data_IF_918063883366
#
_entry.id   IF_918063883366
#
_cell.length_a   1.000
_cell.length_b   1.000
_cell.length_c   1.000
_cell.angle_alpha   90.00
_cell.angle_beta   90.00
_cell.angle_gamma   90.00
#
_symmetry.space_group_name_H-M   'P 1'
#
loop_
_entity.id
_entity.type
_entity.pdbx_description
1 polymer ?
#
# COMPACT_ATOMS: atom_id res chain seq x y z
N UNK A 1 -4.27 14.79 -11.13
CA UNK A 1 -5.62 15.06 -10.50
C UNK A 1 -5.16 14.97 -9.30
N UNK A 2 -5.87 16.00 -8.38
CA UNK A 2 -4.88 16.06 -7.27
C UNK A 2 -4.60 15.43 -6.12
N UNK A 3 -5.87 14.83 -6.03
CA UNK A 3 -5.90 13.55 -5.19
C UNK A 3 -4.80 12.81 -5.32
N UNK A 4 -5.11 11.69 -6.10
CA UNK A 4 -3.37 10.60 -7.06
C UNK A 4 -2.64 11.71 -6.93
N UNK A 5 -1.96 12.77 -7.60
CA UNK A 5 -0.52 13.36 -7.29
C UNK A 5 0.08 13.15 -6.02
N UNK A 6 -1.07 13.42 -4.99
CA UNK A 6 -0.58 13.69 -3.46
C UNK A 6 -0.65 12.08 -2.99
N UNK A 7 -1.22 11.20 -3.51
CA UNK A 7 -1.15 9.75 -2.93
C UNK A 7 0.25 9.34 -3.19
N UNK A 8 0.71 9.38 -4.87
CA UNK A 8 1.46 9.38 -5.19
C UNK A 8 2.85 10.29 -4.35
N UNK A 9 2.69 11.35 -4.44
CA UNK A 9 3.57 11.88 -3.21
C UNK A 9 4.13 10.74 -1.40
N UNK A 10 3.08 10.97 -0.95
CA UNK A 10 3.23 9.69 0.20
C UNK A 10 3.55 8.13 -0.09
N UNK A 11 3.62 7.58 -0.98
CA UNK A 11 3.94 6.76 -1.20
C UNK A 11 5.76 7.04 -1.55
N UNK A 12 5.88 7.59 -1.85
CA UNK A 12 7.65 8.06 -1.54
C UNK A 12 7.62 8.12 -0.10
N UNK A 13 7.05 8.91 0.59
CA UNK A 13 7.45 8.22 2.02
C UNK A 13 6.79 7.05 2.82
N UNK A 14 6.33 6.71 2.05
CA UNK A 14 5.86 5.16 2.21
C UNK A 14 6.76 3.96 2.50
N UNK A 15 7.52 4.38 1.09
CA UNK A 15 8.49 3.24 0.71
C UNK A 15 9.35 3.41 1.25
N UNK A 16 9.87 4.74 1.46
CA UNK A 16 11.31 4.81 2.42
C UNK A 16 10.95 4.51 3.75
N UNK A 17 9.80 4.81 4.74
CA UNK A 17 9.48 4.12 5.89
C UNK A 17 9.59 2.60 5.77
N UNK A 18 8.98 2.20 4.80
CA UNK A 18 9.36 0.75 4.20
C UNK A 18 10.54 -0.20 4.19
N UNK A 19 11.20 0.59 3.76
CA UNK A 19 13.00 0.16 3.68
C UNK A 19 13.57 0.51 5.52
N UNK A 20 12.93 1.49 5.96
CA UNK A 20 13.92 1.48 7.35
C UNK A 20 13.41 1.02 8.55
N UNK A 21 11.92 0.38 7.92
CA UNK A 21 11.73 -0.63 8.82
C UNK A 21 11.97 -1.97 8.67
N UNK A 22 12.55 -2.56 7.32
CA UNK A 22 13.21 -3.96 7.05
C UNK A 22 14.66 -4.00 7.64
N UNK A 23 15.55 -2.41 8.23
CA UNK A 23 16.48 -2.31 8.42
C UNK A 23 16.51 -2.33 10.29
N UNK A 24 14.98 -1.96 10.47
CA UNK A 24 14.51 -1.96 12.00
C UNK A 24 14.24 -3.62 12.63
N UNK A 25 13.63 -4.10 11.82
CA UNK A 25 13.17 -5.51 12.09
C UNK A 25 14.80 -6.48 12.28
N UNK A 26 15.76 -6.50 11.39
CA UNK A 26 16.74 -6.92 11.16
C UNK A 26 17.46 -6.67 12.49
N UNK A 27 17.55 -5.44 12.70
CA UNK A 27 18.46 -4.90 14.10
C UNK A 27 17.52 -5.05 15.10
N UNK A 28 16.56 -5.49 15.58
CA UNK A 28 15.54 -5.90 16.23
C UNK A 28 15.74 -7.10 16.91
N UNK A 29 15.89 -8.13 15.58
CA UNK A 29 16.05 -9.75 16.02
C UNK A 29 17.28 -9.80 16.08
N UNK A 30 18.61 -8.63 15.92
CA UNK A 30 20.00 -8.88 16.15
C UNK A 30 19.95 -8.53 17.13
N UNK A 31 19.30 -7.37 18.15
CA UNK A 31 19.58 -6.57 19.55
C UNK A 31 20.38 -6.05 19.03
N UNK A 32 20.02 -5.21 18.07
CA UNK A 32 21.20 -4.39 18.21
C UNK A 32 20.09 -2.70 17.53
N UNK A 33 19.01 -2.79 17.23
CA UNK A 33 17.72 -1.92 17.69
C UNK A 33 17.75 -1.61 18.73
N UNK A 34 16.81 -0.56 18.40
CA UNK A 34 15.87 0.46 20.00
C UNK A 34 14.48 0.06 19.76
N UNK A 35 14.06 -0.98 20.41
CA UNK A 35 12.65 -1.40 20.79
C UNK A 35 11.54 0.08 21.27
N UNK A 36 12.04 0.98 21.61
CA UNK A 36 11.30 2.42 21.86
C UNK A 36 10.78 2.65 20.66
N UNK A 37 11.28 2.17 19.26
CA UNK A 37 11.02 2.72 17.51
C UNK A 37 9.89 1.76 17.22
N UNK A 38 9.11 0.70 18.06
CA UNK A 38 8.58 -0.02 17.48
C UNK A 38 7.60 0.58 17.26
N UNK A 39 6.79 1.20 18.00
CA UNK A 39 5.59 1.48 18.38
C UNK A 39 5.48 3.08 17.29
N UNK A 40 6.55 3.54 16.96
CA UNK A 40 6.51 4.25 16.21
C UNK A 40 5.88 3.86 14.42
N UNK A 41 6.71 2.82 14.18
CA UNK A 41 6.47 2.31 12.82
C UNK A 41 5.16 1.50 12.69
N UNK A 42 5.00 1.06 14.02
CA UNK A 42 3.21 0.52 13.76
C UNK A 42 2.42 2.32 13.96
N UNK A 43 2.48 2.85 14.73
CA UNK A 43 1.85 4.54 14.55
C UNK A 43 1.92 4.70 13.24
N UNK A 44 3.00 4.65 12.22
CA UNK A 44 3.18 4.89 11.15
C UNK A 44 2.62 4.44 10.01
N UNK A 45 2.06 2.97 10.10
CA UNK A 45 1.38 2.05 9.05
C UNK A 45 0.04 2.21 9.68
N UNK A 46 -0.08 2.13 11.34
CA UNK A 46 -1.60 2.31 11.28
C UNK A 46 -2.37 3.53 10.62
N UNK A 47 -1.76 4.43 11.19
CA UNK A 47 -2.43 5.76 11.29
C UNK A 47 -2.19 6.79 9.81
N UNK A 48 -1.04 6.63 9.48
CA UNK A 48 -0.73 7.05 8.37
C UNK A 48 -1.07 6.32 7.25
N UNK A 49 -0.38 5.07 7.14
CA UNK A 49 -0.67 4.23 6.09
C UNK A 49 -1.80 4.26 5.70
N UNK A 50 -2.29 3.34 6.87
CA UNK A 50 -4.20 2.74 7.02
C UNK A 50 -4.87 4.14 6.74
N UNK A 51 -5.21 4.28 7.83
CA UNK A 51 -6.12 5.24 8.10
C UNK A 51 -6.42 6.60 7.85
N UNK A 52 -4.87 6.80 6.99
CA UNK A 52 -4.96 7.94 6.15
C UNK A 52 -4.80 7.71 4.63
N UNK A 53 -3.89 7.39 4.04
CA UNK A 53 -3.58 7.12 2.65
C UNK A 53 -4.47 5.72 2.64
N UNK A 54 -4.58 4.75 2.82
CA UNK A 54 -5.28 3.45 1.93
C UNK A 54 -7.20 4.18 2.68
N UNK A 55 -6.85 4.92 3.62
CA UNK A 55 -8.71 5.31 3.90
C UNK A 55 -9.41 6.30 2.53
N UNK A 56 -8.21 7.35 2.25
CA UNK A 56 -8.36 8.24 1.10
C UNK A 56 -8.63 7.39 -0.24
N UNK A 57 -7.99 6.25 -0.22
CA UNK A 57 -8.09 5.47 -1.69
C UNK A 57 -8.91 4.62 -1.50
N UNK A 58 -9.67 4.12 -0.98
CA UNK A 58 -11.20 3.39 -1.09
C UNK A 58 -11.73 4.19 -0.96
N UNK A 59 -12.16 4.84 0.22
CA UNK A 59 -13.64 5.68 0.22
C UNK A 59 -13.78 6.68 -1.10
N UNK A 60 -12.59 7.25 -1.93
CA UNK A 60 -12.62 8.62 -2.43
C UNK A 60 -12.65 7.82 -3.98
N UNK A 61 -11.51 7.40 -4.29
CA UNK A 61 -10.54 7.22 -5.33
C UNK A 61 -11.44 5.84 -5.87
N UNK A 62 -11.11 4.85 -4.89
CA UNK A 62 -11.64 3.74 -5.14
C UNK A 62 -13.32 3.31 -5.80
N UNK A 63 -13.90 3.84 -4.47
CA UNK A 63 -15.46 4.58 -4.80
C UNK A 63 -16.04 5.27 -6.30
N UNK A 64 -15.42 6.26 -6.31
CA UNK A 64 -15.38 7.38 -7.52
C UNK A 64 -15.08 6.10 -9.01
N UNK A 65 -13.97 5.07 -8.51
CA UNK A 65 -13.90 4.46 -10.08
C UNK A 65 -15.25 3.32 -10.03
N UNK A 66 -15.45 2.68 -9.12
CA UNK A 66 -16.40 2.00 -8.83
C UNK A 66 -18.24 2.28 -9.24
N UNK A 67 -18.10 3.85 -8.65
CA UNK A 67 -19.58 4.58 -8.76
C UNK A 67 -19.73 5.67 -10.31
N UNK A 68 -18.97 6.26 -10.57
CA UNK A 68 -18.64 7.47 -11.76
C UNK A 68 -17.69 6.81 -12.50
N UNK A 69 -16.90 5.50 -12.67
CA UNK A 69 -16.49 4.84 -14.12
C UNK A 69 -16.80 3.63 -14.07
N UNK A 70 -17.90 3.07 -13.24
CA UNK A 70 -19.02 2.00 -13.47
C UNK A 70 -17.49 0.46 -13.45
N UNK A 71 -16.27 0.76 -12.99
CA UNK A 71 -15.57 -0.28 -12.65
C UNK A 71 -15.80 -1.39 -11.71
N UNK A 72 -16.07 -3.15 -12.04
CA UNK A 72 -16.58 -3.54 -11.11
C UNK A 72 -15.94 -4.33 -10.04
N UNK A 73 -16.70 -3.85 -8.70
CA UNK A 73 -16.07 -3.67 -7.31
C UNK A 73 -15.30 -5.21 -6.62
N UNK A 74 -15.91 -6.20 -7.66
CA UNK A 74 -15.54 -7.82 -6.72
C UNK A 74 -14.38 -8.43 -8.15
N UNK A 75 -14.06 -7.74 -8.83
CA UNK A 75 -12.98 -8.38 -9.68
C UNK A 75 -11.64 -7.30 -9.89
N UNK A 76 -11.19 -7.85 -10.80
CA UNK A 76 -10.05 -6.32 -11.45
C UNK A 76 -8.85 -5.48 -9.94
N UNK A 77 -8.54 -4.55 -10.24
CA UNK A 77 -7.81 -4.18 -9.40
C UNK A 77 -7.98 -2.97 -8.09
N UNK A 78 -9.47 -2.58 -8.17
CA UNK A 78 -9.68 -2.54 -7.13
C UNK A 78 -10.35 -3.47 -6.07
N UNK A 79 -10.89 -4.47 -6.33
CA UNK A 79 -10.93 -5.49 -5.43
C UNK A 79 -9.70 -6.51 -5.19
N UNK A 80 -8.64 -6.45 -6.03
CA UNK A 80 -7.10 -6.95 -5.69
C UNK A 80 -6.67 -6.48 -4.55
N UNK A 81 -6.58 -4.59 -4.85
CA UNK A 81 -6.13 -4.18 -3.94
C UNK A 81 -6.54 -3.59 -2.65
N UNK A 82 -8.17 -3.36 -2.45
CA UNK A 82 -8.99 -3.63 -1.09
C UNK A 82 -8.27 -4.86 -0.31
N UNK A 83 -8.43 -5.87 -1.38
CA UNK A 83 -8.07 -7.40 -0.73
C UNK A 83 -6.53 -7.14 0.25
N UNK A 84 -5.48 -6.76 -0.49
CA UNK A 84 -4.11 -6.56 0.16
C UNK A 84 -4.02 -5.54 0.90
N UNK A 85 -5.01 -4.44 0.85
CA UNK A 85 -5.20 -3.43 2.20
C UNK A 85 -5.14 -4.34 3.58
N UNK A 86 -6.62 -5.02 3.34
CA UNK A 86 -6.93 -5.72 4.30
C UNK A 86 -5.84 -6.76 5.25
N UNK A 87 -5.04 -7.54 3.91
CA UNK A 87 -4.64 -8.25 5.01
C UNK A 87 -2.80 -7.51 5.26
N UNK A 88 -3.00 -7.09 4.72
CA UNK A 88 -1.48 -5.82 5.19
C UNK A 88 -1.69 -5.43 6.76
N UNK A 89 -3.73 -4.72 7.33
CA UNK A 89 -3.67 -4.62 7.90
C UNK A 89 -3.63 -5.71 9.37
N UNK A 90 -3.49 -6.79 8.79
CA UNK A 90 -3.84 -7.96 9.50
C UNK A 90 -2.28 -8.52 9.88
N UNK A 91 -1.85 -8.54 9.03
CA UNK A 91 -0.39 -8.82 9.01
C UNK A 91 0.61 -7.56 10.18
N UNK A 92 -0.10 -6.28 9.80
CA UNK A 92 0.29 -5.34 11.02
C UNK A 92 0.46 -5.36 12.32
N UNK A 93 -1.22 -5.83 12.61
CA UNK A 93 -1.85 -6.66 13.63
C UNK A 93 -0.72 -7.37 14.38
N UNK A 94 -0.26 -8.77 13.99
CA UNK A 94 -0.19 -9.77 14.07
C UNK A 94 1.60 -9.65 14.29
N UNK A 95 1.96 -8.48 13.96
CA UNK A 95 3.45 -7.94 13.79
C UNK A 95 3.76 -7.24 15.20
N UNK A 96 2.42 -6.41 15.48
CA UNK A 96 2.58 -4.90 16.53
C UNK A 96 3.34 -5.79 17.96
N UNK A 97 2.67 -6.66 18.65
CA UNK A 97 3.09 -7.47 19.80
C UNK A 97 4.79 -7.53 20.07
N UNK A 98 5.13 -8.30 18.76
CA UNK A 98 6.63 -8.08 18.82
C UNK A 98 7.39 -6.52 18.66
N UNK A 99 6.78 -6.13 17.66
CA UNK A 99 7.51 -4.51 17.24
C UNK A 99 7.88 -3.72 18.85
N UNK A 100 6.49 -3.98 19.72
CA UNK A 100 6.63 -3.08 20.88
C UNK A 100 7.21 -3.44 22.13
N UNK A 101 7.08 -4.99 22.12
CA UNK A 101 8.00 -5.72 23.51
C UNK A 101 9.26 -6.82 23.56
N UNK A 102 9.62 -6.60 22.11
CA UNK A 102 10.96 -7.02 21.61
C UNK A 102 10.05 -9.01 21.58
N UNK A 103 10.45 -9.58 20.53
CA UNK A 103 10.32 -11.18 20.40
C UNK A 103 10.98 -11.61 21.62
N UNK A 104 10.63 -12.36 22.16
CA UNK A 104 11.16 -13.37 23.64
C UNK A 104 11.65 -14.49 22.90
N UNK A 105 11.40 -15.09 22.40
CA UNK A 105 12.27 -16.75 21.44
C UNK A 105 12.72 -16.53 20.07
N UNK A 106 13.80 -17.91 19.49
CA UNK A 106 13.80 -17.60 18.55
C UNK A 106 12.45 -17.67 17.45
N UNK A 107 11.70 -18.53 18.07
CA UNK A 107 10.51 -18.73 17.22
C UNK A 107 9.72 -17.48 16.97
N UNK A 108 9.58 -16.52 17.83
CA UNK A 108 8.94 -15.45 18.00
C UNK A 108 9.95 -14.53 16.69
N UNK A 109 11.04 -14.64 16.32
CA UNK A 109 12.24 -13.89 16.15
C UNK A 109 12.14 -14.15 14.31
N UNK A 110 11.78 -15.94 14.08
CA UNK A 110 11.85 -16.21 12.69
C UNK A 110 10.03 -15.81 12.27
N UNK A 111 9.53 -15.19 12.99
CA UNK A 111 7.91 -15.03 12.66
C UNK A 111 7.95 -13.36 12.35
N UNK A 112 8.52 -12.86 13.58
CA UNK A 112 8.17 -11.61 12.72
C UNK A 112 9.26 -11.23 11.40
N UNK A 113 10.15 -12.27 11.83
CA UNK A 113 11.37 -11.39 10.17
C UNK A 113 10.20 -12.12 8.98
N UNK A 114 9.58 -13.09 9.31
CA UNK A 114 8.53 -13.82 7.89
C UNK A 114 7.66 -13.19 7.54
N UNK A 115 6.87 -12.11 8.97
CA UNK A 115 5.74 -11.52 8.40
C UNK A 115 6.22 -9.81 7.61
N UNK A 116 7.58 -9.94 8.78
CA UNK A 116 8.08 -8.43 8.19
C UNK A 116 8.61 -8.34 6.82
N UNK A 117 8.96 -9.52 6.13
CA UNK A 117 9.27 -10.14 4.55
C UNK A 117 8.27 -9.69 3.91
N UNK A 118 7.06 -10.54 4.51
CA UNK A 118 5.98 -10.55 3.87
C UNK A 118 5.23 -9.57 3.51
N UNK A 119 5.20 -8.34 4.61
CA UNK A 119 4.08 -7.38 4.58
C UNK A 119 4.60 -6.27 3.64
N UNK A 120 6.47 -6.38 3.35
CA UNK A 120 7.23 -5.22 3.18
C UNK A 120 7.23 -5.80 1.23
N UNK A 121 7.13 -6.99 1.13
CA UNK A 121 7.10 -7.31 -0.61
C UNK A 121 5.93 -7.19 -0.59
N UNK A 122 4.84 -7.52 -0.07
CA UNK A 122 3.58 -6.87 -0.68
C UNK A 122 3.16 -4.99 -1.36
N UNK A 123 3.48 -4.57 0.06
CA UNK A 123 3.37 -3.12 0.06
C UNK A 123 4.33 -2.65 -0.99
N UNK A 124 5.28 -3.09 -1.12
CA UNK A 124 6.17 -2.75 -2.29
C UNK A 124 5.91 -2.73 -3.87
N UNK A 125 5.18 -4.02 -3.61
CA UNK A 125 4.34 -4.62 -5.43
C UNK A 125 3.03 -3.72 -5.40
N UNK A 126 2.07 -3.41 -4.07
CA UNK A 126 1.07 -2.64 -4.36
C UNK A 126 1.32 -1.46 -4.46
N UNK A 127 2.89 -0.87 -4.25
CA UNK A 127 2.48 0.84 -4.52
C UNK A 127 2.95 1.25 -5.64
N UNK A 128 4.13 -0.02 -6.57
CA UNK A 128 4.07 -0.41 -8.00
C UNK A 128 3.26 -0.52 -8.68
N UNK A 129 1.98 -1.26 -8.47
CA UNK A 129 0.94 -1.59 -9.39
C UNK A 129 0.00 -0.44 -9.60
N UNK A 130 0.09 0.59 -7.92
CA UNK A 130 -0.92 1.86 -8.30
C UNK A 130 -0.22 2.34 -8.62
N UNK A 131 1.03 2.79 -8.71
CA UNK A 131 1.45 4.25 -9.12
C UNK A 131 1.76 3.96 -11.11
N UNK A 132 1.93 2.82 -10.96
CA UNK A 132 2.05 2.50 -13.07
C UNK A 132 0.84 1.87 -13.53
N UNK A 133 -0.49 1.29 -12.85
CA UNK A 133 -1.30 0.98 -13.54
C UNK A 133 -2.81 1.52 -12.87
N UNK A 134 -2.75 1.57 -11.56
CA UNK A 134 -4.34 2.12 -11.03
C UNK A 134 -4.59 3.28 -11.52
N UNK A 135 -3.19 3.97 -10.76
CA UNK A 135 -3.28 5.78 -10.77
C UNK A 135 -3.73 6.41 -12.23
N UNK A 136 -2.76 6.19 -12.89
CA UNK A 136 -2.76 6.37 -14.41
C UNK A 136 -3.20 6.17 -14.77
N UNK A 137 -4.36 4.96 -14.91
CA UNK A 137 -5.88 4.49 -15.72
C UNK A 137 -6.89 4.79 -15.29
N UNK A 138 -6.75 4.94 -13.47
CA UNK A 138 -8.02 5.49 -13.03
C UNK A 138 -8.30 7.10 -12.95
N UNK A 139 -6.91 7.64 -13.54
CA UNK A 139 -7.02 8.94 -13.67
C UNK A 139 -7.75 9.31 -15.30
N UNK A 140 -7.57 8.80 -15.92
CA UNK A 140 -7.85 8.57 -17.25
C UNK A 140 -9.36 8.75 -17.50
N UNK A 141 -10.06 7.15 -16.63
CA UNK A 141 -11.12 6.96 -16.91
C UNK A 141 -11.97 8.03 -16.42
N UNK A 142 -11.73 8.38 -14.92
CA UNK A 142 -12.27 9.81 -14.09
C UNK A 142 -12.69 10.90 -15.02
N UNK A 143 -11.80 11.42 -15.85
CA UNK A 143 -11.46 12.31 -16.62
C UNK A 143 -13.04 12.25 -17.98
N UNK A 144 -12.73 10.72 -18.93
CA UNK A 144 -13.88 10.48 -19.28
C UNK A 144 -14.95 10.79 -19.12
N UNK A 145 -15.39 10.49 -17.75
CA UNK A 145 -16.60 10.44 -16.98
C UNK A 145 -16.89 11.77 -16.60
N UNK A 146 -16.13 12.81 -17.06
CA UNK A 146 -16.28 13.90 -16.57
C UNK A 146 -15.53 14.77 -15.06
N UNK A 147 -15.58 13.59 -14.57
CA UNK A 147 -14.56 13.94 -13.28
C UNK A 147 -13.20 14.36 -13.23
N UNK A 148 -12.58 15.66 -12.90
CA UNK A 148 -11.99 16.28 -12.87
C UNK A 148 -10.77 16.20 -11.63
N UNK A 149 -11.55 16.42 -10.59
CA UNK A 149 -11.17 15.93 -9.41
C UNK A 149 -12.08 16.04 -7.98
N UNK A 150 -11.44 14.73 -7.09
CA UNK A 150 -11.95 14.29 -5.81
C UNK A 150 -11.33 15.04 -4.67
N UNK A 151 -12.32 15.09 -4.05
CA UNK A 151 -12.25 15.53 -2.54
C UNK A 151 -11.31 14.60 -1.60
N UNK A 152 -10.59 15.42 -1.20
CA UNK A 152 -9.39 15.24 0.03
C UNK A 152 -9.83 15.89 1.52
N UNK A 153 -9.33 15.16 2.23
CA UNK A 153 -9.31 15.47 3.56
C UNK A 153 -7.98 15.65 4.37
N UNK A 154 -7.67 16.62 5.10
CA UNK A 154 -6.25 16.87 5.84
C UNK A 154 -6.15 15.88 6.80
N UNK A 155 -4.99 15.86 7.36
CA UNK A 155 -4.71 14.74 8.19
C UNK A 155 -5.36 15.19 9.74
N UNK A 156 -5.62 14.62 10.23
CA UNK A 156 -5.53 14.56 12.05
C UNK A 156 -4.41 14.43 12.87
N UNK A 157 -4.63 14.56 13.92
CA UNK A 157 -3.42 15.14 14.92
C UNK A 157 -2.26 13.81 15.07
N UNK A 158 -3.27 12.26 15.18
CA UNK A 158 -2.63 11.28 15.01
C UNK A 158 -1.71 10.72 14.19
N UNK A 159 -2.45 11.21 12.87
CA UNK A 159 -2.10 10.72 11.34
C UNK A 159 -0.76 11.43 11.51
N UNK A 160 -0.77 13.28 11.46
CA UNK A 160 0.21 13.97 11.30
C UNK A 160 1.20 14.06 12.20
N UNK A 161 1.22 13.28 13.32
CA UNK A 161 2.41 13.02 14.73
C UNK A 161 2.99 11.86 14.14
N UNK A 162 1.87 10.71 13.97
CA UNK A 162 2.63 9.17 13.50
C UNK A 162 3.93 9.75 11.88
N UNK A 163 3.46 10.86 10.87
CA UNK A 163 4.33 10.70 9.93
C UNK A 163 5.05 11.72 10.68
N UNK A 164 5.34 12.77 11.67
CA UNK A 164 6.39 13.23 11.94
C UNK A 164 7.66 12.73 12.33
N UNK A 165 6.95 11.71 13.45
CA UNK A 165 8.07 10.87 14.35
C UNK A 165 8.71 10.23 13.17
N UNK A 166 8.70 9.95 11.67
CA UNK A 166 9.42 8.89 10.83
C UNK A 166 10.46 9.81 10.61
N UNK A 167 10.82 10.90 10.53
CA UNK A 167 12.15 11.57 10.56
C UNK A 167 13.44 11.27 11.12
N UNK A 168 13.04 10.83 12.10
CA UNK A 168 14.30 10.38 13.23
C UNK A 168 14.37 8.58 12.83
N UNK A 169 13.14 8.44 12.61
CA UNK A 169 13.79 6.57 11.98
C UNK A 169 14.24 6.52 10.63
N UNK A 170 13.80 7.50 10.00
CA UNK A 170 14.87 7.64 8.59
C UNK A 170 16.26 7.67 8.83
N UNK A 171 16.73 8.60 9.57
CA UNK A 171 17.94 8.40 10.09
C UNK A 171 19.00 7.50 11.00
N UNK A 172 17.91 6.90 11.54
CA UNK A 172 18.34 5.87 12.25
C UNK A 172 18.93 4.87 11.59
N UNK A 173 17.58 4.83 10.99
CA UNK A 173 17.27 3.61 10.27
C UNK A 173 17.37 3.39 8.32
N UNK A 174 18.46 3.38 7.70
CA UNK A 174 18.50 4.08 6.66
C UNK A 174 18.10 3.21 5.85
N UNK A 175 16.74 3.67 4.59
CA UNK A 175 15.78 2.67 3.98
C UNK A 175 16.89 1.47 3.05
N UNK A 176 16.45 0.33 3.48
CA UNK A 176 16.72 -0.60 2.47
C UNK A 176 15.91 -1.17 1.53
N UNK A 177 16.23 -1.93 0.27
CA UNK A 177 15.34 -2.74 -0.62
C UNK A 177 15.65 -4.31 -0.44
N UNK A 178 15.35 -4.93 -1.05
CA UNK A 178 15.04 -6.33 -0.58
C UNK A 178 15.75 -6.86 -1.98
N UNK A 179 17.19 -7.29 -2.29
CA UNK A 179 17.75 -7.66 -3.24
C UNK A 179 16.66 -8.88 -4.09
N UNK A 180 16.10 -9.40 -3.14
CA UNK A 180 15.28 -10.85 -3.67
C UNK A 180 14.18 -10.86 -4.60
N UNK A 181 13.48 -9.46 -4.10
CA UNK A 181 12.31 -9.03 -4.76
C UNK A 181 12.43 -8.06 -5.98
N UNK A 182 11.80 -9.01 -7.35
CA UNK A 182 11.68 -7.62 -8.09
C UNK A 182 10.46 -6.93 -8.29
N UNK A 183 10.85 -5.69 -7.98
CA UNK A 183 9.67 -4.86 -8.41
C UNK A 183 10.15 -4.29 -9.96
N UNK A 184 8.62 -3.64 -10.19
CA UNK A 184 8.58 -2.84 -11.86
C UNK A 184 7.23 -2.52 -12.00
N UNK A 185 7.14 -1.39 -13.11
CA UNK A 185 5.50 -1.41 -13.54
C UNK A 185 4.72 -2.35 -14.29
N UNK A 186 3.53 -2.68 -14.63
CA UNK A 186 2.16 -2.79 -15.34
C UNK A 186 2.21 -4.18 -14.31
N UNK A 187 1.16 -4.29 -15.08
CA UNK A 187 0.22 -5.82 -14.19
C UNK A 187 0.76 -6.92 -13.84
N UNK A 188 1.87 -7.62 -14.75
CA UNK A 188 2.64 -8.61 -14.81
C UNK A 188 3.58 -8.31 -13.58
N UNK A 189 3.86 -7.43 -13.04
CA UNK A 189 4.80 -7.17 -11.79
C UNK A 189 3.78 -7.27 -10.31
N UNK A 190 2.41 -7.00 -10.89
CA UNK A 190 1.98 -7.33 -9.24
C UNK A 190 1.57 -8.59 -9.25
N UNK A 191 1.34 -9.07 -7.69
CA UNK A 191 1.19 -10.16 -7.38
C UNK A 191 -0.07 -10.34 -7.94
N UNK A 192 -1.08 -10.19 -7.60
CA UNK A 192 -2.52 -10.60 -8.36
C UNK A 192 -2.61 -10.84 -9.74
N UNK A 193 -1.76 -10.74 -10.18
CA UNK A 193 -1.99 -10.95 -11.56
C UNK A 193 -1.70 -12.10 -12.27
N UNK A 194 -3.43 -12.50 -12.62
CA UNK A 194 -2.70 -13.95 -12.88
C UNK A 194 -3.24 -15.09 -12.11
N UNK A 195 -3.20 -14.32 -10.98
CA UNK A 195 -3.69 -15.47 -9.65
C UNK A 195 -5.28 -15.01 -9.20
N UNK A 196 -5.95 -13.78 -8.88
CA UNK A 196 -6.58 -13.40 -8.36
C UNK A 196 -7.63 -12.22 -9.09
N UNK A 197 -6.61 -12.16 -10.11
CA UNK A 197 -6.43 -10.84 -11.67
C UNK A 197 -6.39 -11.04 -12.61
N UNK A 198 -7.16 -10.75 -13.53
CA UNK A 198 -7.10 -11.28 -14.73
C UNK A 198 -5.95 -9.97 -15.75
N UNK A 199 -6.02 -9.21 -15.01
CA UNK A 199 -4.98 -7.76 -15.16
C UNK A 199 -5.51 -6.29 -16.13
N UNK A 200 -5.19 -5.42 -16.14
CA UNK A 200 -5.68 -4.15 -16.79
C UNK A 200 -6.89 -4.41 -18.19
N UNK A 201 -6.38 -5.50 -18.56
CA UNK A 201 -6.74 -5.66 -20.48
C UNK A 201 -7.68 -6.72 -20.09
N UNK A 202 -8.01 -7.29 -19.20
CA UNK A 202 -9.52 -8.13 -18.62
C UNK A 202 -10.39 -7.69 -17.97
N UNK A 203 -9.95 -6.63 -16.65
CA UNK A 203 -10.68 -6.25 -15.73
C UNK A 203 -11.24 -5.36 -15.46
N UNK A 204 -10.35 -4.29 -16.36
CA UNK A 204 -11.44 -2.73 -16.60
C UNK A 204 -12.49 -2.44 -16.93
N UNK A 205 -12.59 -2.89 -18.23
CA UNK A 205 -13.90 -2.90 -18.94
C UNK A 205 -15.32 -3.08 -18.41
N UNK A 206 -16.07 -2.08 -18.64
CA UNK A 206 -17.52 -2.42 -18.19
C UNK A 206 -18.34 -3.01 -19.28
N UNK A 207 -19.29 -3.57 -18.31
CA UNK A 207 -20.18 -4.32 -19.54
C UNK A 207 -20.50 -3.62 -20.79
N UNK A 208 -20.88 -2.88 -21.05
CA UNK A 208 -20.99 -1.47 -22.09
C UNK A 208 -19.79 -1.80 -23.07
N UNK A 209 -18.60 -1.28 -22.56
CA UNK A 209 -17.62 -1.41 -23.41
C UNK A 209 -16.98 -2.51 -23.85
N UNK A 210 -17.12 -3.45 -22.73
CA UNK A 210 -16.95 -5.51 -23.38
C UNK A 210 -18.02 -5.60 -24.62
N UNK A 211 -19.19 -4.90 -24.49
CA UNK A 211 -20.54 -4.76 -25.71
C UNK A 211 -20.15 -4.19 -26.92
N UNK A 212 -19.24 -2.84 -27.18
CA UNK A 212 -19.04 -2.24 -28.03
C UNK A 212 -17.75 -2.79 -28.71
N UNK A 213 -16.44 -3.35 -27.71
CA UNK A 213 -15.65 -4.24 -28.37
C UNK A 213 -15.84 -5.49 -29.18
N UNK A 214 -16.72 -6.45 -28.57
CA UNK A 214 -17.02 -7.31 -29.05
C UNK A 214 -18.41 -7.02 -30.58
N UNK A 215 -18.73 -6.17 -31.00
CA UNK A 215 -19.44 -5.64 -31.99
C UNK A 215 -18.89 -4.72 -33.02
N UNK A 216 -17.51 -4.14 -32.75
CA UNK A 216 -16.18 -3.85 -33.88
C UNK A 216 -15.77 -4.93 -34.64
#
# INVERSE_FOLDING_TARGET
>A
MKLIDTLQDEHERIDQVLGAFRAYVGGLVDGTADPSDGRRFVAFFTEFAGHFHHDREERVLFDALMTEAELPGDRGPVSALTHEHAQMEEWLSEMAPFLEQRPQSEDDRVRLRTLATRYSHTLWRHIDAENSVLYPEGAERLRRCGIRELSDRPMNEAEAAALEDTAALLVRYPPVEDDALTRGDGCSMCRAYGETCDGLEAEWWTEIEWEEFYIR
#
